data_IF_474921285827
#
_entry.id   IF_474921285827
#
_cell.length_a   1.000
_cell.length_b   1.000
_cell.length_c   1.000
_cell.angle_alpha   90.00
_cell.angle_beta   90.00
_cell.angle_gamma   90.00
#
_symmetry.space_group_name_H-M   'P 1'
#
loop_
_entity.id
_entity.type
_entity.pdbx_description
1 polymer ?
#
# COMPACT_ATOMS: atom_id res chain seq x y z
N UNK A 1 6.71 -59.24 -25.68
CA UNK A 1 5.91 -57.82 -26.25
C UNK A 1 5.36 -57.43 -25.18
N UNK A 2 5.95 -56.59 -24.25
CA UNK A 2 5.34 -55.86 -22.43
C UNK A 2 4.98 -54.21 -23.04
N UNK A 3 3.54 -54.38 -22.80
CA UNK A 3 3.24 -52.94 -22.42
C UNK A 3 3.32 -52.20 -21.79
N UNK A 4 4.01 -51.44 -21.92
CA UNK A 4 4.79 -50.75 -20.29
C UNK A 4 3.31 -49.26 -20.56
N UNK A 5 2.93 -49.14 -19.42
CA UNK A 5 2.17 -47.99 -19.31
C UNK A 5 2.82 -46.86 -19.56
N UNK A 6 2.25 -45.90 -20.25
CA UNK A 6 2.76 -44.64 -20.59
C UNK A 6 2.15 -43.76 -19.58
N UNK A 7 2.96 -43.69 -18.23
CA UNK A 7 2.10 -42.79 -17.34
C UNK A 7 2.57 -40.90 -18.19
N UNK A 8 1.03 -40.26 -18.09
CA UNK A 8 1.16 -39.09 -18.87
C UNK A 8 2.34 -38.08 -17.78
N UNK A 9 2.87 -37.50 -18.41
CA UNK A 9 3.90 -36.22 -17.96
C UNK A 9 3.30 -35.27 -17.09
N UNK A 10 3.67 -34.99 -15.82
CA UNK A 10 2.92 -33.72 -15.33
C UNK A 10 3.38 -32.59 -15.91
N UNK A 11 2.34 -32.74 -16.62
CA UNK A 11 1.55 -31.31 -17.07
C UNK A 11 2.19 -30.17 -15.61
N UNK A 12 2.78 -29.28 -16.79
CA UNK A 12 3.10 -28.20 -15.18
C UNK A 12 2.17 -27.55 -15.40
N UNK A 13 1.77 -28.14 -13.92
CA UNK A 13 0.66 -27.20 -13.62
C UNK A 13 0.70 -25.29 -13.48
N UNK A 14 -0.01 -25.01 -14.49
CA UNK A 14 0.41 -23.22 -14.40
C UNK A 14 -0.35 -22.91 -13.45
N UNK A 15 -0.42 -22.29 -12.40
CA UNK A 15 -1.29 -21.89 -11.56
C UNK A 15 -2.60 -21.32 -11.77
N UNK A 16 -3.36 -21.54 -11.34
CA UNK A 16 -5.11 -20.71 -11.79
C UNK A 16 -4.73 -19.24 -11.96
N UNK A 17 -5.38 -18.56 -12.74
CA UNK A 17 -4.64 -17.39 -12.71
C UNK A 17 -5.76 -16.27 -11.30
N UNK A 18 -6.29 -17.70 -10.45
CA UNK A 18 -7.05 -16.58 -9.08
C UNK A 18 -5.50 -16.42 -8.39
N UNK A 19 -5.18 -18.06 -8.36
CA UNK A 19 -4.21 -18.11 -7.27
C UNK A 19 -2.78 -17.08 -7.97
N UNK A 20 -2.78 -17.23 -9.22
CA UNK A 20 -1.53 -16.09 -9.63
C UNK A 20 -1.83 -14.48 -9.08
N UNK A 21 -3.31 -13.87 -9.66
CA UNK A 21 -3.52 -12.55 -8.94
C UNK A 21 -2.91 -12.78 -7.65
N UNK A 22 -3.43 -13.74 -6.79
CA UNK A 22 -3.49 -13.59 -5.19
C UNK A 22 -1.98 -13.42 -4.63
N UNK A 23 -1.01 -14.23 -5.48
CA UNK A 23 -0.07 -14.37 -4.88
C UNK A 23 0.89 -13.16 -5.28
N UNK A 24 0.22 -12.40 -6.57
CA UNK A 24 1.22 -11.66 -6.99
C UNK A 24 0.50 -10.36 -5.51
N UNK A 25 -0.61 -9.90 -5.60
CA UNK A 25 -1.39 -9.05 -4.16
C UNK A 25 -0.56 -9.16 -2.80
N UNK A 26 -0.42 -10.51 -2.45
CA UNK A 26 0.64 -10.66 -1.36
C UNK A 26 1.63 -10.37 -1.67
N UNK A 27 2.31 -10.32 -2.51
CA UNK A 27 3.88 -10.29 -2.63
C UNK A 27 3.98 -8.53 -2.69
N UNK A 28 2.89 -7.79 -3.36
CA UNK A 28 2.73 -6.60 -3.13
C UNK A 28 2.73 -5.72 -1.96
N UNK A 29 1.70 -6.31 -1.46
CA UNK A 29 1.11 -5.90 -0.03
C UNK A 29 2.46 -5.94 1.14
N UNK A 30 2.57 -7.54 0.75
CA UNK A 30 4.08 -7.27 1.97
C UNK A 30 5.67 -6.34 1.43
N UNK A 31 5.68 -6.09 0.00
CA UNK A 31 6.63 -5.07 -0.15
C UNK A 31 6.15 -3.72 0.48
N UNK A 32 5.10 -3.56 0.12
CA UNK A 32 4.18 -2.15 0.89
C UNK A 32 4.51 -1.82 2.57
N UNK A 33 4.25 -3.25 3.29
CA UNK A 33 4.03 -3.27 4.40
C UNK A 33 5.74 -2.84 4.73
N UNK A 34 6.76 -3.60 4.22
CA UNK A 34 8.26 -3.86 4.43
C UNK A 34 8.68 -2.23 4.10
N UNK A 35 8.10 -1.85 3.39
CA UNK A 35 8.31 -0.23 2.69
C UNK A 35 8.28 0.92 4.00
N UNK A 36 6.60 0.31 5.11
CA UNK A 36 6.47 1.13 5.47
C UNK A 36 7.45 1.23 7.36
N UNK A 37 7.92 -0.67 7.39
CA UNK A 37 8.57 -0.99 8.49
C UNK A 37 9.92 0.13 8.52
N UNK A 38 10.50 -0.31 6.77
CA UNK A 38 12.10 0.38 7.25
C UNK A 38 12.10 1.93 7.07
N UNK A 39 10.88 2.67 6.52
CA UNK A 39 10.51 4.12 6.27
C UNK A 39 11.27 4.48 4.82
N UNK A 40 11.53 3.45 4.14
CA UNK A 40 12.41 3.96 2.75
C UNK A 40 11.66 3.84 1.73
N UNK A 41 11.77 5.88 1.28
CA UNK A 41 11.33 5.91 -0.16
C UNK A 41 12.02 5.25 -0.77
N UNK A 42 13.44 4.91 -1.35
CA UNK A 42 13.71 3.72 -2.35
C UNK A 42 12.96 2.57 -2.72
N UNK A 43 12.41 1.98 -1.30
CA UNK A 43 11.92 0.80 -1.07
C UNK A 43 10.30 0.99 -2.08
N UNK A 44 9.41 2.08 -1.60
CA UNK A 44 8.39 2.73 -2.27
C UNK A 44 8.37 2.78 -3.72
N UNK A 45 9.27 3.39 -3.69
CA UNK A 45 9.57 3.70 -5.58
C UNK A 45 9.66 2.35 -6.42
N UNK A 46 10.05 1.69 -6.08
CA UNK A 46 10.95 0.07 -6.35
C UNK A 46 9.22 -0.70 -6.57
N UNK A 47 8.60 -0.23 -5.33
CA UNK A 47 7.46 -0.95 -5.47
C UNK A 47 6.58 -0.64 -6.88
N UNK A 48 6.39 0.53 -7.41
CA UNK A 48 5.54 0.73 -8.73
C UNK A 48 6.72 0.86 -9.48
N UNK A 49 7.77 1.04 -10.12
CA UNK A 49 8.65 -0.27 -10.67
C UNK A 49 8.63 -1.43 -11.27
N UNK A 50 8.61 -2.19 -10.24
CA UNK A 50 8.09 -3.25 -9.77
C UNK A 50 6.53 -4.38 -10.45
N UNK A 51 5.61 -3.63 -9.49
CA UNK A 51 4.14 -4.23 -9.65
C UNK A 51 3.25 -3.39 -10.87
N UNK A 52 3.76 -1.71 -10.93
CA UNK A 52 2.61 -1.03 -11.67
C UNK A 52 2.88 -1.23 -12.94
N UNK A 53 1.68 -1.41 -13.85
CA UNK A 53 1.71 -0.89 -15.60
C UNK A 53 2.28 0.45 -15.81
N UNK A 54 2.78 1.21 -16.30
CA UNK A 54 2.86 2.37 -16.99
C UNK A 54 1.74 3.28 -16.99
N UNK A 55 0.50 3.17 -17.79
CA UNK A 55 -0.35 3.36 -17.87
C UNK A 55 -1.57 3.09 -17.07
N UNK A 56 -1.23 2.62 -15.92
CA UNK A 56 -1.97 2.20 -14.60
C UNK A 56 -3.37 2.90 -13.77
N UNK A 57 -4.34 3.22 -13.97
CA UNK A 57 -5.32 4.07 -13.44
C UNK A 57 -5.54 3.54 -11.88
N UNK A 58 -5.27 4.78 -10.70
CA UNK A 58 -5.93 4.51 -9.88
C UNK A 58 -6.95 5.39 -9.30
N UNK A 59 -7.91 5.33 -8.72
CA UNK A 59 -9.09 5.93 -8.52
C UNK A 59 -8.96 5.96 -6.87
N UNK A 60 -10.12 6.92 -6.05
CA UNK A 60 -10.59 6.63 -5.16
C UNK A 60 -11.55 7.35 -4.57
N UNK A 61 -12.42 6.71 -3.72
CA UNK A 61 -14.50 7.15 -3.77
C UNK A 61 -14.12 8.66 -3.11
N UNK A 62 -13.16 8.97 -2.41
CA UNK A 62 -12.89 9.90 -1.75
C UNK A 62 -11.72 10.53 -1.18
N UNK A 63 -11.07 11.90 -2.18
CA UNK A 63 -12.48 12.36 -2.98
C UNK A 63 -12.16 11.71 -4.42
N UNK A 64 -13.89 11.92 -5.23
CA UNK A 64 -13.67 10.96 -6.31
C UNK A 64 -12.94 11.65 -7.20
N UNK A 65 -11.69 10.85 -7.36
CA UNK A 65 -10.77 11.06 -8.38
C UNK A 65 -9.98 9.76 -8.88
N UNK A 66 -9.46 10.12 -10.37
CA UNK A 66 -8.80 9.12 -10.99
C UNK A 66 -7.74 9.80 -11.42
N UNK A 67 -6.05 9.07 -11.25
CA UNK A 67 -4.95 9.18 -11.37
C UNK A 67 -4.37 8.29 -12.17
N UNK A 68 -4.07 8.94 -13.30
CA UNK A 68 -3.81 8.10 -14.10
C UNK A 68 -2.11 7.86 -14.45
N UNK A 69 -1.65 6.67 -14.76
CA UNK A 69 -0.20 6.94 -15.30
C UNK A 69 0.90 7.00 -13.93
N UNK A 70 1.73 6.00 -14.22
CA UNK A 70 2.67 5.14 -12.62
C UNK A 70 3.71 6.73 -11.78
N UNK A 71 3.89 7.64 -13.25
CA UNK A 71 4.91 8.67 -12.62
C UNK A 71 3.73 9.53 -11.52
N UNK A 72 2.27 9.83 -12.13
CA UNK A 72 1.82 10.22 -11.40
C UNK A 72 1.10 9.85 -10.38
N UNK A 73 0.34 8.76 -10.19
CA UNK A 73 0.58 7.59 -9.31
C UNK A 73 1.66 7.99 -8.11
N UNK A 74 3.09 7.77 -8.67
CA UNK A 74 4.52 7.97 -7.40
C UNK A 74 4.66 9.21 -6.71
N UNK A 75 4.21 10.47 -7.42
CA UNK A 75 4.24 12.12 -6.90
C UNK A 75 3.11 11.66 -5.83
N UNK A 76 2.10 11.01 -6.09
CA UNK A 76 1.07 11.70 -5.34
C UNK A 76 0.94 11.09 -3.94
N UNK A 77 1.64 9.47 -4.31
CA UNK A 77 2.19 8.42 -2.93
C UNK A 77 3.10 9.48 -2.19
N UNK A 78 4.23 9.68 -2.62
CA UNK A 78 5.55 10.50 -2.25
C UNK A 78 4.96 11.71 -1.51
N UNK A 79 3.54 12.61 -1.93
CA UNK A 79 3.45 13.82 -1.14
C UNK A 79 2.94 13.55 0.11
N UNK A 80 1.56 11.74 -0.11
CA UNK A 80 1.36 11.48 1.36
C UNK A 80 2.26 10.94 2.50
N UNK A 81 3.13 10.14 1.92
CA UNK A 81 4.45 9.58 2.59
C UNK A 81 5.52 10.13 3.17
N UNK A 82 5.55 11.63 2.48
CA UNK A 82 7.16 12.01 3.66
C UNK A 82 6.49 12.52 4.14
N UNK A 83 5.33 13.31 4.66
CA UNK A 83 4.67 13.89 5.97
C UNK A 83 4.87 13.27 6.94
N UNK A 84 4.37 11.76 6.59
CA UNK A 84 3.90 10.84 7.33
C UNK A 84 5.19 10.33 7.94
N UNK A 85 6.08 10.00 7.20
CA UNK A 85 7.53 9.54 7.46
C UNK A 85 8.44 10.51 8.66
N UNK A 86 8.44 11.85 8.21
CA UNK A 86 8.88 12.71 8.66
C UNK A 86 8.08 13.23 10.36
N UNK A 87 6.85 12.92 9.99
CA UNK A 87 6.18 13.13 11.59
C UNK A 87 6.72 11.59 12.39
N UNK A 88 6.43 10.35 11.92
CA UNK A 88 7.00 9.37 12.46
C UNK A 88 8.54 9.66 13.15
N UNK A 89 9.58 10.11 12.31
CA UNK A 89 10.80 10.05 12.70
C UNK A 89 11.35 11.22 13.47
N UNK A 90 10.71 12.29 13.27
CA UNK A 90 10.89 13.88 14.16
C UNK A 90 10.11 14.01 15.63
N UNK A 91 8.65 13.77 15.21
CA UNK A 91 7.83 13.59 16.16
C UNK A 91 7.24 12.87 16.94
N UNK A 92 7.74 11.23 16.60
CA UNK A 92 7.72 10.71 17.70
C UNK A 92 6.43 10.04 17.57
N UNK A 93 5.78 10.01 16.16
CA UNK A 93 4.64 9.14 15.96
C UNK A 93 4.76 7.76 15.53
N UNK A 94 4.19 7.15 16.40
CA UNK A 94 4.32 5.01 16.06
C UNK A 94 3.52 5.01 14.95
N UNK A 95 3.49 4.43 14.15
CA UNK A 95 2.80 3.70 12.98
C UNK A 95 2.69 2.45 12.88
N UNK A 96 1.69 1.52 12.87
CA UNK A 96 1.52 0.33 12.01
C UNK A 96 0.43 0.03 11.03
N UNK A 97 0.96 -0.78 10.09
CA UNK A 97 0.02 -1.23 9.16
C UNK A 97 -0.32 -2.86 9.35
N UNK A 98 -1.27 -2.74 8.65
CA UNK A 98 -1.59 -4.45 8.29
C UNK A 98 -3.04 -4.49 7.43
N UNK A 99 -2.53 -5.56 6.70
CA UNK A 99 -3.34 -5.97 5.50
C UNK A 99 -4.04 -7.72 5.33
N UNK A 100 -4.81 -7.83 4.54
CA UNK A 100 -5.48 -8.56 4.41
C UNK A 100 -5.89 -9.16 3.14
N UNK A 101 -4.99 -9.91 2.30
CA UNK A 101 -5.39 -9.77 0.67
C UNK A 101 -6.92 -11.08 0.54
N UNK A 102 -7.43 -10.53 -0.28
CA UNK A 102 -8.65 -11.61 -0.45
C UNK A 102 -8.65 -11.99 -2.61
N UNK A 103 -8.71 -13.21 -2.40
CA UNK A 103 -9.50 -13.32 -4.48
C UNK A 103 -10.23 -12.58 -4.72
N UNK A 104 -10.42 -11.85 -5.69
CA UNK A 104 -11.84 -11.05 -6.38
C UNK A 104 -12.65 -11.96 -7.25
N UNK A 105 -13.74 -11.57 -7.97
CA UNK A 105 -14.95 -12.43 -8.26
C UNK A 105 -14.41 -13.01 -9.63
N UNK A 106 -12.98 -12.38 -10.20
CA UNK A 106 -13.20 -12.73 -11.73
C UNK A 106 -11.50 -12.73 -11.60
N UNK A 107 -11.04 -13.78 -12.24
CA UNK A 107 -9.68 -13.97 -12.54
C UNK A 107 -8.75 -12.47 -12.56
N UNK A 108 -7.54 -12.17 -12.44
CA UNK A 108 -6.63 -11.06 -12.56
C UNK A 108 -7.97 -10.17 -11.98
N UNK A 109 -8.58 -10.54 -10.72
CA UNK A 109 -8.99 -9.66 -9.49
C UNK A 109 -9.09 -9.97 -8.28
N UNK A 110 -8.38 -8.68 -7.31
CA UNK A 110 -7.90 -8.84 -5.85
C UNK A 110 -8.67 -7.72 -5.13
N UNK A 111 -8.32 -8.07 -3.63
CA UNK A 111 -9.11 -7.29 -2.89
C UNK A 111 -8.21 -7.31 -1.65
N UNK A 112 -8.11 -6.06 -0.93
CA UNK A 112 -6.95 -5.82 0.44
C UNK A 112 -8.07 -5.15 1.43
N UNK A 113 -8.20 -5.27 2.66
CA UNK A 113 -8.56 -4.48 4.01
C UNK A 113 -7.43 -3.83 4.23
N UNK A 114 -7.38 -2.65 4.50
CA UNK A 114 -6.06 -2.23 4.84
C UNK A 114 -6.56 -1.36 6.52
N UNK A 115 -5.51 -1.30 7.46
CA UNK A 115 -5.89 -0.72 8.41
C UNK A 115 -4.18 -0.42 8.98
N UNK A 116 -4.50 1.40 9.54
CA UNK A 116 -3.36 2.08 9.64
C UNK A 116 -3.51 2.50 11.04
N UNK A 117 -2.70 2.20 12.17
CA UNK A 117 -2.69 3.17 13.43
C UNK A 117 -1.54 3.83 13.78
N UNK A 118 -2.35 5.13 14.15
CA UNK A 118 -1.34 6.14 14.30
C UNK A 118 -1.37 6.24 15.72
N UNK A 119 -0.42 6.40 16.58
CA UNK A 119 -0.18 7.05 17.82
C UNK A 119 0.85 7.65 17.93
N UNK A 120 -0.09 8.87 19.00
CA UNK A 120 1.33 10.27 19.00
C UNK A 120 1.52 10.22 20.27
N UNK A 121 2.38 11.28 20.98
CA UNK A 121 3.32 10.85 21.81
C UNK A 121 2.51 11.43 23.58
N UNK A 122 1.32 11.95 23.09
CA UNK A 122 0.06 12.25 24.05
C UNK A 122 -0.75 10.70 24.42
N UNK A 123 -0.42 9.86 23.44
CA UNK A 123 -1.04 8.41 23.78
C UNK A 123 -2.59 8.53 23.03
N UNK A 124 -2.81 9.72 22.16
CA UNK A 124 -4.21 9.79 21.00
C UNK A 124 -3.80 8.80 20.10
N UNK A 125 -4.63 8.09 19.67
CA UNK A 125 -4.96 7.43 18.82
C UNK A 125 -5.48 7.43 17.46
N UNK A 126 -5.26 7.57 16.34
CA UNK A 126 -6.03 7.42 15.26
C UNK A 126 -5.93 6.31 14.14
N UNK A 127 -7.26 6.06 13.77
CA UNK A 127 -7.05 4.30 13.14
C UNK A 127 -7.60 5.04 11.31
N UNK A 128 -6.65 4.29 10.44
CA UNK A 128 -7.67 4.88 8.99
C UNK A 128 -7.80 3.45 8.50
N UNK A 129 -8.75 2.94 8.14
CA UNK A 129 -9.51 1.83 7.45
C UNK A 129 -9.92 2.47 5.68
N UNK A 130 -9.45 1.13 5.05
CA UNK A 130 -9.62 1.74 3.47
C UNK A 130 -9.59 -0.31 3.18
N UNK A 131 -10.54 -0.13 2.03
CA UNK A 131 -10.02 -1.18 1.23
C UNK A 131 -9.75 -0.70 -0.34
N UNK A 132 -9.20 -2.00 -0.95
CA UNK A 132 -8.25 -1.39 -2.20
C UNK A 132 -8.89 -2.66 -3.07
N UNK A 133 -8.82 -2.06 -4.49
CA UNK A 133 -9.32 -3.10 -5.11
C UNK A 133 -8.67 -3.22 -6.28
N UNK A 134 -7.79 -4.16 -6.96
CA UNK A 134 -6.94 -4.23 -7.97
C UNK A 134 -7.18 -4.67 -8.59
N UNK A 135 -6.83 -4.50 -10.46
CA UNK A 135 -6.67 -5.29 -11.60
C UNK A 135 -5.66 -5.75 -12.28
N UNK A 136 -4.90 -6.90 -12.55
CA UNK A 136 -4.08 -6.97 -12.43
C UNK A 136 -3.68 -7.59 -13.95
N UNK A 137 -2.74 -7.43 -14.78
CA UNK A 137 -2.05 -7.53 -16.01
C UNK A 137 -1.05 -8.76 -15.77
N UNK A 138 -0.76 -10.07 -16.09
CA UNK A 138 0.20 -10.81 -15.44
C UNK A 138 0.27 -10.90 -14.15
N UNK A 139 1.82 -10.06 -13.99
CA UNK A 139 1.97 -9.37 -12.73
C UNK A 139 2.12 -7.97 -12.68
N UNK A 140 1.37 -7.21 -13.43
CA UNK A 140 1.25 -5.94 -13.57
C UNK A 140 0.02 -5.10 -13.09
N UNK A 141 -0.01 -4.19 -11.80
CA UNK A 141 -1.84 -3.50 -11.56
C UNK A 141 -1.64 -2.66 -12.97
N UNK A 142 -2.78 -2.67 -13.52
CA UNK A 142 -3.34 -2.25 -14.46
C UNK A 142 -4.63 -1.16 -14.34
N UNK A 143 -4.93 -1.48 -12.70
CA UNK A 143 -6.35 -0.30 -12.51
C UNK A 143 -6.03 -1.27 -10.93
N UNK A 144 -5.88 0.50 -9.99
CA UNK A 144 -6.07 0.22 -8.79
C UNK A 144 -7.50 1.32 -8.05
N UNK A 145 -8.17 0.73 -7.32
CA UNK A 145 -9.58 1.63 -7.01
C UNK A 145 -9.10 1.77 -4.85
N UNK A 146 -9.12 2.65 -4.59
CA UNK A 146 -9.34 2.64 -2.74
C UNK A 146 -11.14 2.80 -2.41
N UNK A 147 -11.33 2.74 -1.46
CA UNK A 147 -12.82 2.57 -1.17
C UNK A 147 -12.93 2.23 -0.05
N UNK A 148 -14.35 2.63 0.88
CA UNK A 148 -14.76 2.32 2.33
C UNK A 148 -13.75 3.17 3.39
N UNK A 149 -13.37 4.15 2.79
CA UNK A 149 -12.54 4.81 3.63
C UNK A 149 -13.35 5.45 5.13
N UNK A 150 -12.33 5.18 6.40
CA UNK A 150 -12.87 5.05 7.66
C UNK A 150 -11.87 5.50 8.14
N UNK A 151 -12.08 6.72 9.36
CA UNK A 151 -11.06 7.33 10.07
C UNK A 151 -12.00 7.52 11.21
N UNK A 152 -11.24 6.77 12.55
CA UNK A 152 -12.09 6.48 14.09
C UNK A 152 -10.78 7.18 14.98
N UNK A 153 -11.27 7.39 15.87
CA UNK A 153 -10.35 7.82 17.14
C UNK A 153 -10.53 9.98 16.83
N UNK A 154 -9.30 10.35 17.28
CA UNK A 154 -8.88 11.67 17.12
C UNK A 154 -7.64 11.93 16.17
N UNK A 155 -8.36 13.43 15.27
CA UNK A 155 -7.08 13.89 14.58
C UNK A 155 -5.92 14.17 15.60
N UNK A 156 -4.73 13.42 14.82
CA UNK A 156 -3.53 14.21 15.43
C UNK A 156 -3.04 15.27 15.18
N UNK A 157 -3.01 15.88 16.36
CA UNK A 157 -2.44 17.51 16.04
C UNK A 157 -0.80 17.87 16.02
N UNK A 158 -0.12 18.78 15.94
CA UNK A 158 1.29 19.42 16.13
C UNK A 158 1.24 18.81 17.56
N UNK A 159 0.71 18.98 18.57
CA UNK A 159 1.17 18.85 19.79
C UNK A 159 0.98 17.31 20.16
N UNK A 160 0.71 16.82 19.69
CA UNK A 160 0.57 14.95 19.62
C UNK A 160 1.93 14.46 19.56
N UNK A 161 2.96 15.57 18.89
CA UNK A 161 4.13 15.08 18.54
C UNK A 161 5.27 15.50 19.29
N UNK A 162 6.27 14.75 19.61
CA UNK A 162 7.35 14.91 19.95
C UNK A 162 8.84 15.32 19.08
N UNK A 163 8.60 16.86 19.01
CA UNK A 163 9.44 17.37 18.48
C UNK A 163 10.56 17.07 19.52
N UNK A 164 11.25 15.95 19.53
CA UNK A 164 12.26 15.87 20.46
C UNK A 164 12.98 17.53 20.52
N UNK A 165 14.19 17.92 21.60
CA UNK A 165 15.07 18.58 21.50
C UNK A 165 16.20 18.83 20.34
N UNK A 166 15.71 18.46 18.39
CA UNK A 166 16.31 19.09 18.16
C UNK A 166 15.83 20.51 17.63
N UNK A 167 16.57 21.47 18.18
CA UNK A 167 16.61 23.38 18.20
C UNK A 167 15.54 23.28 16.75
N UNK A 168 14.46 24.24 16.65
CA UNK A 168 13.55 23.92 15.63
C UNK A 168 14.98 24.57 14.23
N UNK A 169 15.80 23.99 13.53
CA UNK A 169 16.17 24.13 12.32
C UNK A 169 15.45 24.61 10.96
N UNK A 170 15.23 25.87 10.93
CA UNK A 170 14.27 26.37 9.81
C UNK A 170 13.14 26.14 9.37
N UNK A 171 12.33 26.85 10.08
CA UNK A 171 11.19 26.81 8.35
C UNK A 171 9.51 26.69 8.92
N UNK A 172 9.21 26.03 9.66
CA UNK A 172 7.57 25.95 9.95
C UNK A 172 7.56 27.02 11.00
N UNK A 173 7.34 28.33 10.56
CA UNK A 173 6.02 29.44 10.54
C UNK A 173 4.93 28.92 11.69
N UNK A 174 4.88 28.59 12.54
CA UNK A 174 2.64 28.49 13.08
C UNK A 174 2.55 29.38 12.19
N UNK A 175 1.43 29.11 11.10
CA UNK A 175 -0.01 30.02 10.89
C UNK A 175 -0.88 30.41 11.92
N UNK A 176 -0.63 31.91 11.94
CA UNK A 176 -1.38 32.44 13.14
C UNK A 176 -2.45 32.53 13.26
#
# INVERSE_FOLDING_TARGET
MSDQPSFPSPDHLHPDPFTRSLTAERSLNAAIVQAEISRSFEEYLGIFDEFYADDVEVSSETPEETIPGKARVRLLLLNFLVPLHVMAEVGGLSVAIRESPIPGDAAGETYSSWRLDLVGVSGKTCTLKWRTFRKWNGSSVVMERHYDQQITGRPLTFDDLSFGAVDPVVGFQRPS
#
